data_IF_905666622060
#
_entry.id   IF_905666622060
#
_cell.length_a   1.000
_cell.length_b   1.000
_cell.length_c   1.000
_cell.angle_alpha   90.00
_cell.angle_beta   90.00
_cell.angle_gamma   90.00
#
_symmetry.space_group_name_H-M   'P 1'
#
loop_
_entity.id
_entity.type
_entity.pdbx_description
1 polymer ?
#
# COMPACT_ATOMS: atom_id res chain seq x y z
N UNK A 1 -19.66 100.89 33.87
CA UNK A 1 -18.90 100.12 32.87
C UNK A 1 -18.56 98.81 33.27
N UNK A 2 -19.69 98.15 33.97
CA UNK A 2 -19.78 96.41 34.12
C UNK A 2 -20.60 95.41 33.64
N UNK A 3 -21.57 95.63 32.77
CA UNK A 3 -22.39 94.78 32.36
C UNK A 3 -22.11 94.19 31.07
N UNK A 4 -21.14 94.48 30.49
CA UNK A 4 -21.06 93.92 28.84
C UNK A 4 -19.86 93.05 28.64
N UNK A 5 -19.05 92.33 29.33
CA UNK A 5 -18.04 91.56 29.44
C UNK A 5 -18.71 90.24 29.65
N UNK A 6 -20.10 89.61 30.52
CA UNK A 6 -20.64 88.51 30.40
C UNK A 6 -21.45 87.53 29.41
N UNK A 7 -21.46 88.37 28.06
CA UNK A 7 -22.52 87.35 27.41
C UNK A 7 -21.78 86.94 26.56
N UNK A 8 -20.29 87.21 26.55
CA UNK A 8 -18.65 86.67 25.53
C UNK A 8 -18.60 85.82 25.87
N UNK A 9 -19.08 84.89 26.74
CA UNK A 9 -18.04 83.74 27.69
C UNK A 9 -19.01 82.55 27.57
N UNK A 10 -20.72 82.61 27.44
CA UNK A 10 -21.51 81.55 26.99
C UNK A 10 -21.81 80.79 25.92
N UNK A 11 -21.00 81.87 24.41
CA UNK A 11 -21.41 81.24 23.64
C UNK A 11 -20.04 80.16 23.02
N UNK A 12 -19.23 80.37 23.12
CA UNK A 12 -18.21 79.13 23.24
C UNK A 12 -17.99 77.97 23.94
N UNK A 13 -18.95 77.28 24.98
CA UNK A 13 -18.75 76.10 25.10
C UNK A 13 -19.91 75.01 24.64
N UNK A 14 -20.43 75.48 23.40
CA UNK A 14 -21.45 74.88 22.71
C UNK A 14 -21.09 74.24 21.26
N UNK A 15 -19.45 74.02 21.07
CA UNK A 15 -19.17 73.52 20.29
C UNK A 15 -17.97 71.77 20.19
N UNK A 16 -18.40 71.41 21.41
CA UNK A 16 -18.29 70.14 21.67
C UNK A 16 -18.82 68.86 21.02
N UNK A 17 -19.38 69.05 20.41
CA UNK A 17 -19.65 67.31 19.53
C UNK A 17 -18.81 66.47 19.98
N UNK A 18 -18.43 65.96 21.54
CA UNK A 18 -17.93 64.47 20.81
C UNK A 18 -18.13 63.42 19.63
N UNK A 19 -17.17 63.71 18.80
CA UNK A 19 -17.19 62.50 17.72
C UNK A 19 -17.18 61.16 18.72
N UNK A 20 -18.30 60.81 18.32
CA UNK A 20 -18.41 59.74 18.96
C UNK A 20 -17.56 58.30 17.72
N UNK A 21 -16.45 58.19 18.36
CA UNK A 21 -15.79 57.05 17.64
C UNK A 21 -16.70 55.80 17.42
N UNK A 22 -17.05 55.80 16.66
CA UNK A 22 -17.67 55.05 15.91
C UNK A 22 -17.07 53.51 16.27
N UNK A 23 -17.47 52.47 17.38
CA UNK A 23 -16.84 51.33 17.91
C UNK A 23 -16.86 50.29 17.02
N UNK A 24 -16.04 50.26 15.69
CA UNK A 24 -15.45 48.98 14.80
C UNK A 24 -15.74 48.03 15.79
N UNK A 25 -17.27 47.29 14.76
CA UNK A 25 -17.29 45.82 15.21
C UNK A 25 -16.60 44.80 14.67
N UNK A 26 -15.78 44.04 15.08
CA UNK A 26 -14.65 43.12 14.89
C UNK A 26 -15.02 41.76 15.25
N UNK A 27 -15.03 40.37 14.15
CA UNK A 27 -15.46 39.40 14.30
C UNK A 27 -13.99 38.27 14.72
N UNK A 28 -13.99 37.39 15.45
CA UNK A 28 -12.70 36.36 15.48
C UNK A 28 -12.93 35.97 14.03
N UNK A 29 -11.50 35.41 13.54
CA UNK A 29 -11.59 34.63 12.78
C UNK A 29 -10.87 33.56 12.43
N UNK A 30 -10.38 32.72 11.88
CA UNK A 30 -9.38 31.97 11.55
C UNK A 30 -9.48 30.98 10.18
N UNK A 31 -7.96 31.02 9.85
CA UNK A 31 -7.40 30.68 8.71
C UNK A 31 -7.96 28.94 8.78
N UNK A 32 -9.01 28.03 7.84
CA UNK A 32 -9.44 26.70 7.62
C UNK A 32 -8.96 26.31 6.29
N UNK A 33 -8.69 25.12 5.60
CA UNK A 33 -9.02 24.43 4.60
C UNK A 33 -10.39 24.00 4.54
N UNK A 34 -11.14 24.61 3.33
CA UNK A 34 -12.50 23.79 3.54
C UNK A 34 -12.78 22.99 2.90
N UNK A 35 -11.57 22.30 2.23
CA UNK A 35 -11.25 20.96 1.42
C UNK A 35 -10.52 20.25 2.20
N UNK A 36 -10.93 19.16 2.57
CA UNK A 36 -10.21 18.00 3.06
C UNK A 36 -10.82 16.75 2.49
N UNK A 37 -9.51 15.93 1.53
CA UNK A 37 -9.36 15.11 1.24
C UNK A 37 -9.40 13.30 2.27
N UNK A 38 -10.27 12.76 2.06
CA UNK A 38 -10.26 11.24 2.88
C UNK A 38 -9.58 10.34 2.11
N UNK A 39 -8.49 9.85 2.47
CA UNK A 39 -7.56 8.28 1.81
C UNK A 39 -8.45 7.41 2.71
N UNK A 40 -8.69 6.35 1.96
CA UNK A 40 -9.45 5.63 2.99
C UNK A 40 -8.85 3.93 1.76
N UNK A 41 -8.32 2.92 2.24
CA UNK A 41 -8.05 1.35 2.19
C UNK A 41 -9.23 0.92 0.61
N UNK A 42 -9.04 0.85 -0.51
CA UNK A 42 -9.05 0.28 -1.70
C UNK A 42 -9.30 -0.80 -1.49
N UNK A 43 -8.62 -1.82 -0.50
CA UNK A 43 -8.72 -3.32 -0.20
C UNK A 43 -8.15 -3.18 1.00
N UNK A 44 -8.34 -4.72 1.50
CA UNK A 44 -7.78 -5.22 2.90
C UNK A 44 -6.36 -5.69 2.46
N UNK A 45 -5.46 -5.41 3.71
CA UNK A 45 -4.11 -5.62 3.87
C UNK A 45 -3.38 -5.32 4.33
N UNK A 46 -1.62 -5.66 4.23
CA UNK A 46 -0.90 -5.23 5.07
C UNK A 46 -0.32 -3.87 4.66
N UNK A 47 0.29 -2.83 5.25
CA UNK A 47 1.02 -1.70 4.77
C UNK A 47 2.45 -1.57 4.64
N UNK A 48 3.07 -1.56 3.81
CA UNK A 48 4.62 -1.73 3.80
C UNK A 48 4.69 -0.26 4.55
N UNK A 49 5.97 -0.52 5.77
CA UNK A 49 6.13 0.87 6.48
C UNK A 49 6.57 1.97 5.69
N UNK A 50 5.95 3.02 6.36
CA UNK A 50 6.28 4.24 6.11
C UNK A 50 6.15 5.01 7.36
N UNK A 51 6.77 5.97 7.12
CA UNK A 51 7.07 7.49 8.39
C UNK A 51 6.31 8.48 7.90
N UNK A 52 5.43 9.07 7.54
CA UNK A 52 4.22 9.81 7.69
C UNK A 52 3.53 10.25 8.82
N UNK A 53 3.33 11.10 9.08
CA UNK A 53 2.71 11.96 10.89
C UNK A 53 1.89 12.64 9.93
N UNK A 54 0.64 12.82 11.05
CA UNK A 54 -0.30 14.06 11.47
C UNK A 54 0.89 15.34 11.60
N UNK A 55 0.79 16.65 10.57
CA UNK A 55 1.21 17.70 10.13
C UNK A 55 2.24 17.50 9.04
N UNK A 56 2.46 16.41 8.70
CA UNK A 56 2.90 16.55 7.45
C UNK A 56 2.70 16.92 6.59
N UNK A 57 3.46 17.90 5.62
CA UNK A 57 3.05 18.41 4.18
C UNK A 57 3.26 17.30 2.71
N UNK A 58 2.50 16.97 1.69
CA UNK A 58 2.30 16.28 1.16
C UNK A 58 2.10 17.00 0.12
N UNK A 59 2.94 16.38 -1.46
CA UNK A 59 2.45 16.96 -2.64
C UNK A 59 1.71 16.28 -3.71
N UNK A 60 0.57 16.80 -3.89
CA UNK A 60 0.06 15.97 -5.29
C UNK A 60 0.77 15.06 -5.94
N UNK A 61 0.12 13.78 -6.03
CA UNK A 61 0.84 12.40 -6.57
C UNK A 61 1.87 12.07 -5.77
N UNK A 62 1.83 12.55 -4.63
CA UNK A 62 3.10 11.73 -3.81
C UNK A 62 2.69 10.52 -3.09
N UNK A 63 3.46 9.35 -2.82
CA UNK A 63 3.10 8.25 -2.64
C UNK A 63 2.99 8.30 -1.01
N UNK A 64 1.65 8.36 -0.57
CA UNK A 64 1.52 8.02 1.00
C UNK A 64 1.77 6.49 1.19
N UNK A 65 1.09 5.48 0.95
CA UNK A 65 0.76 4.42 1.44
C UNK A 65 0.71 3.15 0.65
N UNK A 66 1.99 2.22 0.72
CA UNK A 66 1.97 1.22 -0.39
C UNK A 66 1.62 -0.46 0.32
N UNK A 67 0.55 -1.01 -0.13
CA UNK A 67 0.08 -2.48 0.20
C UNK A 67 1.15 -3.29 0.30
N UNK A 68 1.21 -3.87 1.16
CA UNK A 68 2.36 -5.25 0.81
C UNK A 68 1.68 -6.66 0.10
N UNK A 69 2.64 -7.21 -0.37
CA UNK A 69 1.92 -8.53 -1.26
C UNK A 69 2.66 -9.80 -0.57
N UNK A 70 1.64 -10.59 -1.23
CA UNK A 70 2.24 -11.95 -0.47
C UNK A 70 2.75 -12.92 -1.27
N UNK A 71 4.03 -12.63 -1.32
CA UNK A 71 4.63 -13.47 -2.52
C UNK A 71 5.03 -14.81 -2.69
N UNK A 72 4.66 -15.71 -3.64
CA UNK A 72 4.99 -17.14 -3.81
C UNK A 72 6.29 -17.08 -4.47
N UNK A 73 7.02 -18.43 -4.01
CA UNK A 73 8.36 -18.86 -4.68
C UNK A 73 8.41 -20.53 -4.58
N UNK A 74 9.32 -20.58 -5.65
CA UNK A 74 9.49 -21.53 -6.14
C UNK A 74 9.95 -22.61 -5.21
N UNK A 75 8.94 -23.80 -5.21
CA UNK A 75 9.06 -25.16 -4.17
C UNK A 75 10.34 -25.72 -4.29
N UNK A 76 11.31 -25.91 -5.44
CA UNK A 76 12.47 -26.52 -6.04
C UNK A 76 12.67 -26.05 -7.19
N UNK A 77 14.21 -26.76 -7.59
CA UNK A 77 14.86 -26.14 -8.83
C UNK A 77 13.91 -26.97 -10.01
N UNK A 78 13.97 -25.84 -11.01
CA UNK A 78 13.17 -26.85 -12.54
C UNK A 78 13.51 -25.68 -13.51
N UNK A 79 12.72 -25.93 -14.50
CA UNK A 79 12.25 -25.16 -15.28
C UNK A 79 10.17 -25.00 -15.64
N UNK A 80 9.83 -23.63 -15.86
CA UNK A 80 8.63 -23.20 -15.76
C UNK A 80 8.10 -24.17 -17.20
N UNK A 81 7.25 -24.44 -16.94
CA UNK A 81 6.32 -25.39 -17.98
C UNK A 81 5.63 -24.61 -18.47
N UNK A 82 4.62 -24.37 -17.46
CA UNK A 82 3.61 -23.13 -17.77
C UNK A 82 3.19 -22.06 -17.02
N UNK A 83 2.98 -20.91 -17.44
CA UNK A 83 1.87 -19.58 -16.48
C UNK A 83 0.72 -19.72 -16.77
N UNK A 84 -0.36 -20.04 -15.73
CA UNK A 84 -1.68 -19.82 -16.28
C UNK A 84 -2.35 -18.58 -15.55
N UNK A 85 -1.50 -17.27 -14.80
CA UNK A 85 -1.66 -16.39 -14.15
C UNK A 85 -1.67 -15.30 -15.22
N UNK A 86 -2.10 -14.34 -15.10
CA UNK A 86 -1.57 -12.78 -15.61
C UNK A 86 -1.88 -11.73 -14.05
N UNK A 87 -1.16 -10.08 -14.18
CA UNK A 87 -1.44 -9.73 -13.44
C UNK A 87 -2.91 -9.07 -13.35
N UNK A 88 -3.73 -9.06 -12.28
CA UNK A 88 -5.34 -9.09 -12.28
C UNK A 88 -5.89 -9.80 -12.41
N UNK A 89 -5.64 -10.92 -12.48
CA UNK A 89 -6.59 -12.38 -12.36
C UNK A 89 -6.76 -13.10 -10.95
N UNK A 90 -8.09 -13.61 -10.76
CA UNK A 90 -8.35 -14.04 -9.36
C UNK A 90 -7.72 -15.23 -9.32
N UNK A 91 -6.86 -15.58 -8.43
CA UNK A 91 -6.19 -17.01 -7.93
C UNK A 91 -7.01 -18.29 -7.93
N UNK A 92 -8.01 -17.87 -7.09
CA UNK A 92 -8.99 -19.14 -6.83
C UNK A 92 -9.74 -19.41 -7.86
N UNK A 93 -9.92 -18.99 -9.23
CA UNK A 93 -10.95 -18.99 -10.64
C UNK A 93 -9.62 -20.35 -11.03
N UNK A 94 -8.27 -19.39 -11.41
CA UNK A 94 -7.27 -20.05 -12.08
C UNK A 94 -7.00 -21.66 -11.70
N UNK A 95 -6.75 -21.89 -9.78
CA UNK A 95 -6.83 -22.75 -9.31
C UNK A 95 -7.73 -23.81 -9.24
N UNK A 96 -8.82 -23.08 -9.32
CA UNK A 96 -10.57 -24.04 -9.90
C UNK A 96 -10.49 -24.73 -11.42
N UNK A 97 -9.67 -23.96 -12.00
CA UNK A 97 -9.61 -24.20 -13.82
C UNK A 97 -8.39 -25.21 -14.08
N UNK A 98 -7.24 -25.13 -13.66
CA UNK A 98 -5.73 -25.44 -14.14
C UNK A 98 -5.46 -26.35 -12.99
N UNK A 99 -6.08 -26.17 -11.55
CA UNK A 99 -5.21 -26.57 -10.47
C UNK A 99 -3.94 -26.21 -10.06
N UNK A 100 -3.18 -24.98 -10.80
CA UNK A 100 -2.05 -24.41 -10.49
C UNK A 100 -2.24 -23.05 -11.11
N UNK A 101 -1.58 -22.05 -10.78
CA UNK A 101 -1.03 -20.56 -11.09
C UNK A 101 0.06 -20.74 -12.09
N UNK A 102 1.38 -21.58 -11.56
CA UNK A 102 2.18 -22.11 -12.93
C UNK A 102 2.45 -23.24 -12.54
N UNK A 103 3.83 -24.39 -13.16
CA UNK A 103 3.95 -25.30 -13.02
C UNK A 103 5.30 -25.28 -13.37
N UNK A 104 6.18 -26.37 -12.26
CA UNK A 104 7.98 -25.96 -12.91
C UNK A 104 7.99 -27.51 -12.83
N UNK A 105 8.35 -28.06 -13.78
CA UNK A 105 9.12 -29.29 -14.44
C UNK A 105 10.61 -29.35 -13.77
N UNK A 106 11.06 -30.56 -12.83
CA UNK A 106 12.11 -30.51 -12.07
C UNK A 106 13.16 -30.91 -13.57
N UNK A 107 14.67 -30.20 -13.04
CA UNK A 107 15.89 -30.04 -13.65
C UNK A 107 16.01 -31.46 -14.67
N UNK A 108 16.01 -32.69 -13.14
CA UNK A 108 15.97 -34.19 -13.88
C UNK A 108 14.59 -34.94 -13.39
N UNK A 109 13.97 -35.16 -14.69
CA UNK A 109 12.15 -35.31 -14.41
C UNK A 109 12.19 -37.25 -14.18
N UNK A 110 13.81 -37.50 -14.40
CA UNK A 110 13.45 -38.99 -14.28
C UNK A 110 14.23 -39.70 -13.31
N UNK A 111 13.74 -40.69 -12.85
CA UNK A 111 14.62 -41.21 -11.42
C UNK A 111 14.14 -42.76 -11.44
N UNK A 112 14.95 -43.93 -10.71
CA UNK A 112 14.78 -45.29 -10.94
C UNK A 112 14.46 -45.32 -9.32
N UNK A 113 12.94 -45.95 -8.96
CA UNK A 113 11.74 -46.65 -8.23
C UNK A 113 13.00 -47.65 -7.94
N UNK A 114 13.91 -47.91 -7.01
CA UNK A 114 14.03 -49.56 -7.26
C UNK A 114 14.03 -49.95 -5.88
N UNK A 115 13.97 -51.45 -5.62
CA UNK A 115 14.47 -52.30 -4.50
C UNK A 115 15.33 -53.61 -4.02
N UNK A 116 15.91 -53.19 -3.53
CA UNK A 116 16.61 -54.54 -3.00
C UNK A 116 16.40 -55.59 -2.55
N UNK A 117 14.71 -56.06 -2.68
CA UNK A 117 14.55 -57.18 -2.81
C UNK A 117 15.06 -58.35 -3.92
N UNK A 118 15.61 -58.04 -5.11
CA UNK A 118 16.09 -58.22 -6.08
C UNK A 118 17.58 -58.35 -5.95
N UNK A 119 18.48 -57.60 -5.21
CA UNK A 119 19.62 -57.54 -4.71
C UNK A 119 20.05 -59.26 -5.42
N UNK A 120 21.78 -59.25 -5.42
CA UNK A 120 22.61 -60.83 -5.42
C UNK A 120 22.63 -60.40 -4.26
N UNK A 121 22.40 -62.18 -3.65
CA UNK A 121 22.15 -62.71 -2.19
C UNK A 121 23.83 -62.32 -1.62
N UNK A 122 23.98 -60.81 -1.24
CA UNK A 122 24.85 -60.48 -0.35
C UNK A 122 24.45 -59.79 0.42
N UNK A 123 24.82 -59.97 1.54
CA UNK A 123 24.40 -58.61 2.68
C UNK A 123 24.50 -57.10 2.59
N UNK A 124 25.86 -56.90 1.96
CA UNK A 124 26.78 -55.71 1.39
C UNK A 124 25.82 -55.18 0.06
N UNK A 125 25.18 -55.81 -0.85
CA UNK A 125 24.41 -55.53 -1.84
C UNK A 125 23.08 -54.60 -1.36
N UNK A 126 22.67 -54.94 -0.18
CA UNK A 126 21.52 -54.67 -0.18
C UNK A 126 21.68 -53.57 1.24
N UNK A 127 22.55 -53.01 1.61
CA UNK A 127 23.01 -51.92 2.37
C UNK A 127 22.93 -50.61 1.43
N UNK A 128 22.33 -50.04 1.22
CA UNK A 128 22.56 -48.77 0.45
C UNK A 128 22.59 -47.25 1.36
N UNK A 129 23.40 -46.69 1.02
CA UNK A 129 22.99 -45.03 1.78
C UNK A 129 22.52 -43.88 0.58
N UNK A 130 21.92 -43.14 0.58
CA UNK A 130 21.78 -41.56 0.35
C UNK A 130 23.51 -40.87 0.12
N UNK A 131 23.49 -40.73 -1.38
CA UNK A 131 24.86 -40.53 -1.93
C UNK A 131 25.77 -40.90 -2.59
N UNK A 132 25.58 -42.27 -2.50
CA UNK A 132 26.01 -43.49 -3.03
C UNK A 132 26.00 -43.72 -4.91
N UNK A 133 27.03 -43.31 -5.33
CA UNK A 133 27.37 -43.78 -6.78
C UNK A 133 26.49 -45.16 -7.17
N UNK A 134 25.40 -45.30 -8.12
CA UNK A 134 25.46 -46.77 -8.76
C UNK A 134 26.07 -46.41 -10.10
N UNK A 135 25.88 -47.73 -10.77
CA UNK A 135 25.98 -48.03 -11.93
C UNK A 135 25.32 -48.79 -12.62
N UNK A 136 24.38 -48.43 -14.06
CA UNK A 136 22.76 -48.27 -14.11
C UNK A 136 22.61 -49.07 -15.83
N UNK A 137 22.22 -50.21 -15.91
CA UNK A 137 22.11 -50.96 -17.03
C UNK A 137 20.16 -51.24 -17.39
N UNK A 138 20.34 -50.90 -18.89
CA UNK A 138 19.07 -51.49 -19.22
C UNK A 138 19.25 -52.02 -20.47
N UNK A 139 19.17 -53.47 -20.63
CA UNK A 139 18.98 -53.98 -21.97
C UNK A 139 20.82 -53.80 -22.30
N UNK A 140 21.23 -53.37 -23.73
CA UNK A 140 22.49 -52.31 -24.07
C UNK A 140 22.63 -51.12 -23.18
N UNK A 141 21.98 -49.85 -23.04
CA UNK A 141 21.91 -49.26 -22.22
C UNK A 141 22.69 -49.08 -21.17
N UNK A 142 23.60 -48.31 -20.57
CA UNK A 142 24.47 -48.42 -19.63
C UNK A 142 24.44 -46.34 -19.08
N UNK A 143 24.34 -46.23 -17.82
CA UNK A 143 24.69 -44.87 -17.18
C UNK A 143 24.85 -44.59 -15.59
N UNK A 144 25.21 -43.94 -15.11
CA UNK A 144 25.14 -43.83 -13.64
C UNK A 144 24.24 -42.98 -13.02
N UNK A 145 24.27 -43.27 -11.44
CA UNK A 145 23.14 -42.55 -10.96
C UNK A 145 23.37 -42.50 -9.30
N UNK A 146 22.96 -41.45 -8.73
CA UNK A 146 23.08 -41.18 -7.20
C UNK A 146 21.89 -41.73 -6.39
N UNK A 147 22.00 -43.03 -5.53
CA UNK A 147 21.19 -42.66 -4.36
C UNK A 147 20.68 -41.64 -3.64
N UNK A 148 19.22 -41.16 -3.94
CA UNK A 148 18.77 -40.03 -3.36
C UNK A 148 17.90 -40.40 -1.93
N UNK A 149 17.20 -41.46 -2.03
CA UNK A 149 16.55 -41.94 -0.33
C UNK A 149 16.50 -42.94 -0.58
N UNK A 150 16.73 -43.88 1.11
CA UNK A 150 16.27 -45.09 0.97
C UNK A 150 15.50 -45.54 2.21
N UNK A 151 14.36 -46.14 1.60
CA UNK A 151 13.22 -46.62 2.80
C UNK A 151 13.31 -47.85 2.78
N UNK A 152 14.08 -48.85 3.85
CA UNK A 152 13.45 -50.13 4.21
C UNK A 152 14.04 -50.89 2.88
N UNK A 153 13.72 -51.58 2.17
CA UNK A 153 14.03 -52.61 0.71
C UNK A 153 13.99 -51.28 -0.70
N UNK A 154 12.78 -50.19 -0.43
CA UNK A 154 13.19 -49.40 -1.63
C UNK A 154 14.08 -48.42 -1.30
N UNK A 155 14.34 -47.99 -2.79
CA UNK A 155 15.59 -46.59 -2.77
C UNK A 155 15.17 -46.44 -3.93
N UNK A 156 15.48 -44.87 -4.18
CA UNK A 156 15.13 -43.58 -5.10
C UNK A 156 16.64 -43.40 -5.91
N UNK A 157 16.67 -43.63 -7.04
CA UNK A 157 18.27 -43.03 -7.80
C UNK A 157 17.97 -42.27 -8.70
N UNK A 158 18.63 -41.15 -8.57
CA UNK A 158 18.88 -40.27 -9.74
C UNK A 158 20.04 -40.31 -11.00
N UNK A 159 19.44 -40.55 -11.88
CA UNK A 159 19.93 -40.57 -13.18
C UNK A 159 20.78 -39.53 -13.49
N UNK A 160 21.88 -39.64 -13.48
CA UNK A 160 23.24 -38.72 -13.83
C UNK A 160 23.74 -38.72 -15.16
N UNK A 161 24.19 -40.28 -15.86
CA UNK A 161 24.13 -40.23 -17.28
C UNK A 161 23.46 -41.49 -17.44
N UNK A 162 23.30 -41.62 -18.72
CA UNK A 162 22.72 -43.01 -19.85
C UNK A 162 21.16 -42.12 -20.12
N UNK A 163 20.40 -42.76 -21.28
CA UNK A 163 19.37 -42.70 -21.54
C UNK A 163 18.19 -43.68 -21.79
N UNK A 164 17.54 -43.59 -20.62
CA UNK A 164 16.63 -44.50 -20.34
C UNK A 164 15.20 -43.80 -20.08
N UNK A 165 14.39 -44.22 -20.94
CA UNK A 165 12.69 -43.94 -21.02
C UNK A 165 12.02 -44.61 -19.85
N UNK A 166 10.54 -43.86 -19.91
CA UNK A 166 10.25 -44.06 -18.37
C UNK A 166 9.05 -45.35 -18.65
N UNK A 167 9.27 -46.19 -17.96
CA UNK A 167 8.74 -47.61 -17.29
C UNK A 167 10.03 -48.27 -17.45
N UNK A 168 11.15 -48.10 -18.12
CA UNK A 168 12.54 -49.13 -18.42
C UNK A 168 12.65 -49.65 -17.10
N UNK A 169 12.58 -51.16 -17.33
CA UNK A 169 13.57 -51.89 -15.92
C UNK A 169 14.97 -51.74 -16.14
N UNK A 170 15.63 -50.48 -14.94
CA UNK A 170 16.91 -50.14 -15.33
C UNK A 170 17.51 -51.51 -13.72
N UNK A 171 18.28 -52.17 -13.92
CA UNK A 171 19.02 -52.94 -12.92
C UNK A 171 20.36 -51.85 -12.29
N UNK A 172 20.69 -51.82 -11.10
CA UNK A 172 21.71 -51.16 -10.34
C UNK A 172 22.65 -51.67 -9.83
N UNK A 173 24.01 -51.33 -10.63
CA UNK A 173 24.71 -52.29 -9.43
C UNK A 173 25.73 -51.20 -8.66
N UNK A 174 26.71 -51.64 -7.39
CA UNK A 174 27.78 -51.32 -7.03
C UNK A 174 28.87 -50.82 -7.70
N UNK A 175 29.56 -51.50 -8.56
CA UNK A 175 30.72 -51.58 -9.33
C UNK A 175 30.57 -51.33 -11.00
N UNK A 176 31.76 -50.69 -11.45
CA UNK A 176 31.61 -49.97 -12.87
C UNK A 176 31.81 -51.25 -13.79
N UNK A 177 31.83 -52.75 -13.20
CA UNK A 177 31.78 -53.87 -13.80
C UNK A 177 30.38 -54.71 -14.92
N UNK A 178 29.66 -54.34 -13.71
CA UNK A 178 28.18 -54.56 -13.60
C UNK A 178 28.31 -56.07 -13.89
N UNK A 179 28.61 -56.73 -12.66
CA UNK A 179 28.99 -58.17 -12.95
C UNK A 179 27.28 -58.10 -11.61
N UNK A 180 27.01 -59.50 -12.19
CA UNK A 180 25.97 -60.18 -11.51
C UNK A 180 25.77 -59.98 -9.50
N UNK A 181 27.33 -60.28 -9.30
CA UNK A 181 27.61 -60.43 -8.05
C UNK A 181 27.52 -58.83 -7.05
N UNK A 182 27.76 -57.85 -7.66
CA UNK A 182 27.28 -56.53 -7.71
C UNK A 182 26.16 -55.58 -7.30
N UNK A 183 24.95 -56.45 -8.18
CA UNK A 183 24.04 -55.95 -8.27
C UNK A 183 22.89 -55.62 -6.83
N UNK A 184 22.63 -54.41 -6.67
CA UNK A 184 22.25 -54.22 -5.56
C UNK A 184 20.77 -53.98 -5.17
N UNK A 185 20.03 -54.34 -6.91
CA UNK A 185 18.89 -54.58 -7.06
C UNK A 185 17.93 -53.88 -8.79
N UNK A 186 16.90 -54.01 -8.78
CA UNK A 186 15.96 -53.08 -9.94
C UNK A 186 15.04 -52.35 -9.69
N UNK A 187 14.85 -51.58 -10.82
CA UNK A 187 13.85 -50.52 -10.32
C UNK A 187 13.08 -50.02 -11.53
N UNK A 188 12.48 -49.96 -11.75
CA UNK A 188 11.41 -49.15 -13.18
C UNK A 188 12.22 -47.07 -13.17
N UNK A 189 11.99 -46.60 -14.15
CA UNK A 189 12.23 -45.47 -14.68
C UNK A 189 11.19 -44.72 -14.19
N UNK A 190 10.77 -43.60 -13.60
CA UNK A 190 9.65 -43.33 -13.28
C UNK A 190 10.25 -41.60 -13.59
N UNK A 191 8.66 -40.57 -13.34
CA UNK A 191 9.04 -39.22 -13.65
C UNK A 191 8.63 -38.94 -12.41
N UNK A 192 8.77 -37.81 -11.92
CA UNK A 192 9.01 -36.98 -10.80
C UNK A 192 7.60 -35.88 -10.98
N UNK A 193 6.97 -35.44 -9.86
CA UNK A 193 5.50 -34.77 -10.51
C UNK A 193 6.14 -33.76 -10.82
N UNK A 194 5.03 -32.89 -11.84
CA UNK A 194 5.94 -31.36 -11.79
C UNK A 194 5.51 -30.38 -10.64
N UNK A 195 6.00 -29.71 -9.95
CA UNK A 195 5.68 -28.35 -8.90
C UNK A 195 4.47 -28.29 -9.74
N UNK A 196 3.29 -28.09 -8.91
CA UNK A 196 2.17 -26.72 -9.31
C UNK A 196 2.09 -25.85 -8.00
N UNK A 197 2.76 -24.36 -8.22
CA UNK A 197 2.20 -23.74 -7.95
C UNK A 197 1.33 -23.02 -7.42
N UNK A 198 0.29 -23.01 -5.85
CA UNK A 198 -0.92 -22.55 -5.76
C UNK A 198 -0.94 -21.34 -4.73
N UNK A 199 -2.37 -20.55 -4.83
CA UNK A 199 -2.26 -19.51 -4.15
C UNK A 199 -3.60 -18.77 -4.15
N UNK A 200 -3.81 -18.07 -3.24
CA UNK A 200 -5.14 -17.48 -2.75
C UNK A 200 -5.25 -16.04 -2.90
N UNK A 201 -6.26 -14.95 -3.38
CA UNK A 201 -6.18 -13.90 -3.64
C UNK A 201 -6.09 -13.09 -5.16
N UNK A 202 -6.04 -11.89 -5.72
CA UNK A 202 -5.58 -11.69 -6.78
C UNK A 202 -4.27 -11.34 -7.19
N UNK A 203 -3.31 -11.53 -8.32
CA UNK A 203 -2.52 -11.51 -8.66
C UNK A 203 -1.99 -10.11 -9.01
N UNK A 204 -1.41 -9.61 -8.56
CA UNK A 204 -0.87 -8.52 -8.70
C UNK A 204 0.87 -8.37 -9.30
N UNK A 205 1.68 -9.55 -9.55
CA UNK A 205 2.44 -9.07 -10.34
C UNK A 205 3.13 -10.88 -10.59
N UNK A 206 3.51 -10.97 -11.66
CA UNK A 206 4.31 -12.18 -11.95
C UNK A 206 5.57 -12.10 -12.77
N UNK A 207 6.74 -12.76 -12.33
CA UNK A 207 7.79 -12.49 -12.59
C UNK A 207 8.76 -13.71 -13.43
N UNK A 208 7.76 -14.89 -13.65
CA UNK A 208 8.42 -15.81 -14.54
C UNK A 208 7.38 -15.83 -15.93
N UNK A 209 8.16 -16.39 -17.02
CA UNK A 209 7.68 -17.37 -18.33
C UNK A 209 8.09 -18.36 -18.10
N UNK A 210 6.99 -19.37 -19.19
CA UNK A 210 7.17 -20.70 -19.85
C UNK A 210 8.65 -20.54 -20.73
N UNK A 211 9.58 -21.54 -19.67
CA UNK A 211 10.91 -21.39 -20.46
C UNK A 211 12.11 -20.92 -19.39
N UNK A 212 11.47 -20.32 -18.14
CA UNK A 212 12.40 -19.96 -17.66
C UNK A 212 12.86 -20.60 -16.61
N UNK A 213 14.57 -21.00 -16.37
CA UNK A 213 15.04 -21.61 -14.88
C UNK A 213 14.82 -20.87 -14.05
N UNK A 214 14.26 -21.64 -12.68
CA UNK A 214 14.02 -21.62 -11.54
C UNK A 214 14.65 -21.79 -10.74
N UNK A 215 15.40 -21.63 -9.37
CA UNK A 215 15.68 -22.21 -8.23
C UNK A 215 14.72 -22.29 -7.23
N UNK A 216 15.23 -23.25 -6.25
CA UNK A 216 14.36 -23.23 -4.95
C UNK A 216 14.55 -21.64 -3.96
N UNK A 217 13.07 -21.28 -3.65
CA UNK A 217 12.92 -19.95 -3.47
C UNK A 217 13.29 -18.52 -4.21
N UNK A 218 13.06 -18.63 -5.26
CA UNK A 218 12.87 -17.63 -6.32
C UNK A 218 11.40 -17.66 -6.75
N UNK A 219 11.07 -16.04 -6.04
CA UNK A 219 9.63 -14.94 -6.30
C UNK A 219 9.24 -15.52 -7.96
N UNK A 220 8.11 -15.88 -7.78
CA UNK A 220 7.48 -16.32 -8.86
C UNK A 220 6.24 -15.31 -9.26
N UNK A 221 5.75 -14.96 -8.23
CA UNK A 221 4.28 -13.90 -8.78
C UNK A 221 4.11 -13.83 -6.95
N UNK A 222 3.16 -12.61 -7.01
CA UNK A 222 2.66 -11.89 -5.92
C UNK A 222 1.53 -11.77 -5.88
N UNK A 223 0.71 -11.87 -4.70
CA UNK A 223 -0.47 -12.04 -4.49
C UNK A 223 -1.05 -10.83 -3.76
N UNK A 224 -2.39 -10.36 -3.75
CA UNK A 224 -3.35 -9.32 -3.37
C UNK A 224 -4.52 -9.83 -2.72
N UNK A 225 -4.95 -9.36 -1.62
CA UNK A 225 -6.66 -9.33 -1.06
C UNK A 225 -7.42 -9.84 -2.60
N UNK A 226 -7.87 -10.81 -2.27
CA UNK A 226 -9.19 -11.11 -3.61
C UNK A 226 -10.12 -10.09 -3.79
N UNK A 227 -10.63 -8.91 -3.05
CA UNK A 227 -11.61 -8.02 -3.23
C UNK A 227 -10.94 -6.85 -3.99
N UNK A 228 -9.13 -6.85 -4.28
CA UNK A 228 -8.66 -6.27 -4.99
C UNK A 228 -8.96 -5.70 -6.04
N UNK A 229 -8.99 -4.46 -6.54
CA UNK A 229 -9.83 -4.33 -8.17
C UNK A 229 -8.89 -4.84 -9.03
N UNK A 230 -9.64 -5.49 -10.22
CA UNK A 230 -8.40 -5.80 -11.36
C UNK A 230 -7.47 -4.34 -11.84
N UNK A 231 -6.43 -4.29 -11.76
CA UNK A 231 -5.85 -3.29 -12.25
C UNK A 231 -5.79 -2.03 -11.09
N UNK A 232 -6.04 -2.13 -9.89
CA UNK A 232 -5.91 -1.24 -8.93
C UNK A 232 -4.03 -0.87 -8.84
N UNK A 233 -3.88 0.35 -8.28
CA UNK A 233 -2.75 0.80 -7.99
C UNK A 233 -2.14 -0.42 -6.15
N UNK A 234 -1.23 -0.21 -5.79
CA UNK A 234 -1.18 -1.01 -4.28
C UNK A 234 -0.35 0.26 -3.94
N UNK A 235 -0.06 1.20 -4.34
CA UNK A 235 0.47 2.24 -4.00
C UNK A 235 -1.00 3.75 -3.84
N UNK A 236 -1.19 4.18 -2.78
CA UNK A 236 -1.92 5.43 -2.93
C UNK A 236 -1.67 6.71 -2.83
N UNK A 237 -2.16 7.67 -3.92
CA UNK A 237 -1.33 8.85 -3.53
C UNK A 237 -1.95 9.88 -3.27
N UNK A 238 -1.43 10.94 -2.47
CA UNK A 238 -1.81 12.13 -2.49
C UNK A 238 -2.62 12.87 -3.69
N UNK A 239 -4.14 13.13 -3.46
CA UNK A 239 -4.92 13.86 -4.87
C UNK A 239 -4.45 14.93 -5.13
N UNK A 240 -4.01 15.83 -3.52
CA UNK A 240 -3.81 17.32 -3.61
C UNK A 240 -2.10 17.37 -3.10
N UNK A 241 -1.99 18.69 -2.71
CA UNK A 241 -1.28 19.51 -2.51
C UNK A 241 -1.51 19.62 -1.02
N UNK A 242 -1.07 19.34 0.43
CA UNK A 242 -1.70 19.35 1.56
C UNK A 242 -1.19 19.38 2.50
N UNK A 243 -1.54 19.22 3.65
CA UNK A 243 -1.07 18.83 5.09
C UNK A 243 -2.00 17.52 5.91
N UNK A 244 -1.41 16.37 6.37
CA UNK A 244 -1.68 15.70 7.06
C UNK A 244 -2.56 15.85 8.01
N UNK A 245 -3.74 16.22 8.35
CA UNK A 245 -4.71 16.49 9.55
C UNK A 245 -5.47 15.78 10.57
N UNK A 246 -5.31 14.40 9.90
CA UNK A 246 -5.14 13.12 10.57
C UNK A 246 -5.08 12.29 9.99
N UNK A 247 -4.34 11.22 11.13
CA UNK A 247 -3.42 10.03 10.44
C UNK A 247 -4.26 8.71 11.82
N UNK A 248 -4.97 7.76 10.88
CA UNK A 248 -5.79 6.62 11.48
C UNK A 248 -5.33 5.64 11.71
N UNK A 249 -3.95 5.35 11.05
CA UNK A 249 -3.26 4.12 10.52
C UNK A 249 -1.93 4.28 11.24
N UNK A 250 -1.00 2.90 10.99
CA UNK A 250 0.11 3.04 11.77
C UNK A 250 1.04 2.54 10.45
N UNK A 251 2.53 2.57 10.66
CA UNK A 251 3.72 1.60 9.71
C UNK A 251 3.46 0.19 10.08
N UNK A 252 3.16 -0.66 9.05
CA UNK A 252 3.44 -1.78 8.79
C UNK A 252 1.81 -2.35 9.27
N UNK A 253 0.46 -1.49 9.40
CA UNK A 253 -0.37 -2.10 10.48
C UNK A 253 -1.58 -2.70 9.11
N UNK A 254 -2.35 -3.88 9.68
CA UNK A 254 -3.22 -4.53 8.95
C UNK A 254 -3.97 -3.58 8.68
N UNK A 255 -4.99 -3.11 7.29
CA UNK A 255 -6.11 -2.06 7.27
C UNK A 255 -7.12 -3.22 6.42
N UNK A 256 -8.53 -2.28 6.90
CA UNK A 256 -9.26 -3.33 5.49
C UNK A 256 -10.12 -2.03 4.80
N UNK A 257 -10.66 -3.16 3.75
CA UNK A 257 -10.99 -2.35 2.77
C UNK A 257 -12.44 -1.25 3.14
N UNK A 258 -11.86 0.14 2.76
CA UNK A 258 -12.97 1.41 2.95
C UNK A 258 -12.47 2.03 4.58
N UNK A 259 -11.43 1.25 5.17
CA UNK A 259 -11.09 2.26 6.26
C UNK A 259 -10.23 3.32 6.18
N UNK A 260 -10.60 3.79 6.77
CA UNK A 260 -9.66 5.69 6.69
C UNK A 260 -8.69 5.54 7.46
N UNK A 261 -8.00 5.97 6.00
CA UNK A 261 -5.81 5.82 6.40
C UNK A 261 -5.87 7.20 7.16
N UNK A 262 -5.83 8.42 6.57
CA UNK A 262 -5.74 9.76 6.80
C UNK A 262 -6.66 10.93 6.16
N UNK A 263 -6.71 12.33 6.81
CA UNK A 263 -7.13 13.17 5.79
C UNK A 263 -6.11 14.24 5.56
N UNK A 264 -6.32 14.72 4.39
CA UNK A 264 -5.77 16.12 3.63
C UNK A 264 -6.10 17.02 3.68
N UNK A 265 -5.90 18.07 4.54
CA UNK A 265 -6.11 19.38 4.10
C UNK A 265 -5.61 20.48 2.72
N UNK A 266 -6.57 20.22 1.84
CA UNK A 266 -6.12 21.29 0.87
C UNK A 266 -6.07 22.47 1.10
N UNK A 267 -4.21 22.74 0.92
CA UNK A 267 -3.42 23.87 1.41
C UNK A 267 -3.66 24.99 0.04
N UNK A 268 -4.34 24.78 -0.88
CA UNK A 268 -4.48 25.91 -2.12
C UNK A 268 -5.55 26.32 -2.40
N UNK A 269 -6.86 25.95 -1.05
CA UNK A 269 -7.65 26.14 -0.81
C UNK A 269 -7.77 27.15 0.15
N UNK A 270 -7.29 27.45 0.85
CA UNK A 270 -7.65 28.08 1.99
C UNK A 270 -8.41 29.85 2.00
N UNK A 271 -9.19 29.57 3.59
CA UNK A 271 -10.40 30.56 3.21
C UNK A 271 -10.23 31.11 4.99
N UNK A 272 -10.83 32.23 5.06
CA UNK A 272 -10.46 32.98 6.44
C UNK A 272 -12.15 32.84 6.80
N UNK A 273 -12.65 32.11 8.19
CA UNK A 273 -13.53 31.83 8.70
C UNK A 273 -13.51 32.74 9.33
N UNK A 274 -14.61 33.98 9.23
CA UNK A 274 -14.94 34.78 10.73
C UNK A 274 -16.56 34.24 11.20
N UNK A 275 -16.45 34.09 12.60
CA UNK A 275 -17.74 34.14 13.42
C UNK A 275 -17.96 35.32 13.68
N UNK A 276 -19.07 35.46 12.83
CA UNK A 276 -19.92 37.05 13.15
C UNK A 276 -21.32 36.46 14.14
N UNK A 277 -21.48 37.58 14.65
CA UNK A 277 -22.76 37.36 15.98
C UNK A 277 -24.19 37.29 14.70
N UNK A 278 -25.13 37.00 15.27
CA UNK A 278 -26.60 37.05 14.44
C UNK A 278 -26.93 38.43 14.65
N UNK A 279 -26.52 39.37 15.59
CA UNK A 279 -26.72 40.78 15.77
C UNK A 279 -26.35 41.54 14.53
N UNK A 280 -24.51 41.03 14.25
CA UNK A 280 -23.72 42.03 12.98
C UNK A 280 -23.86 40.86 12.03
N UNK A 281 -24.50 39.92 11.56
CA UNK A 281 -24.91 39.38 10.42
C UNK A 281 -25.65 40.31 9.08
N UNK A 282 -26.60 41.16 9.81
CA UNK A 282 -26.70 42.00 8.87
C UNK A 282 -26.46 43.26 8.14
N UNK A 283 -25.06 43.34 8.60
CA UNK A 283 -23.93 44.26 7.97
C UNK A 283 -22.88 43.76 6.98
N UNK A 284 -23.21 42.42 6.43
CA UNK A 284 -22.09 41.56 6.43
C UNK A 284 -23.07 40.80 4.99
N UNK A 285 -22.13 41.51 3.89
CA UNK A 285 -23.13 40.72 2.47
C UNK A 285 -22.59 40.00 1.48
N UNK A 286 -22.19 38.65 1.03
CA UNK A 286 -21.57 37.95 -0.32
C UNK A 286 -21.35 38.79 -1.04
N UNK A 287 -20.25 39.12 -1.24
CA UNK A 287 -19.52 40.01 -2.10
C UNK A 287 -18.76 41.49 -1.65
N UNK A 288 -19.25 41.69 -0.05
CA UNK A 288 -18.33 42.75 0.08
C UNK A 288 -17.31 42.61 0.85
N UNK A 289 -16.05 43.51 0.84
CA UNK A 289 -14.97 43.61 0.78
C UNK A 289 -14.47 44.03 2.47
N UNK A 290 -14.57 43.22 3.22
CA UNK A 290 -13.61 43.57 4.46
C UNK A 290 -12.05 43.43 4.76
N UNK A 291 -12.11 44.52 5.75
CA UNK A 291 -10.64 44.33 6.02
C UNK A 291 -10.32 43.33 7.48
N UNK A 292 -8.93 42.95 7.44
CA UNK A 292 -8.82 42.05 8.84
C UNK A 292 -7.30 41.86 8.62
N UNK A 293 -7.02 41.52 10.22
CA UNK A 293 -5.17 41.71 10.59
C UNK A 293 -5.43 40.16 10.58
N UNK A 294 -3.75 39.64 10.40
CA UNK A 294 -3.16 37.66 10.79
C UNK A 294 -2.82 38.09 12.31
N UNK A 295 -3.20 37.63 13.41
CA UNK A 295 -2.20 37.61 14.47
C UNK A 295 -0.67 36.80 14.02
N UNK A 296 -0.13 36.49 13.09
CA UNK A 296 1.36 35.89 12.75
C UNK A 296 1.56 36.80 12.14
N UNK A 297 1.02 38.06 11.42
CA UNK A 297 1.46 39.22 10.77
C UNK A 297 1.12 40.68 11.34
N UNK A 298 1.92 40.44 12.57
CA UNK A 298 1.48 42.13 13.07
C UNK A 298 2.15 43.42 12.31
N UNK A 299 0.74 44.30 12.17
CA UNK A 299 0.99 45.55 12.18
C UNK A 299 0.24 45.67 10.53
N UNK A 300 0.06 44.46 9.83
CA UNK A 300 -0.17 44.54 8.29
C UNK A 300 -2.00 44.42 8.00
N UNK A 301 -2.38 45.31 7.62
CA UNK A 301 -4.17 45.14 7.15
C UNK A 301 -4.51 44.12 6.18
N UNK A 302 -4.95 43.40 5.81
CA UNK A 302 -5.13 43.22 4.72
C UNK A 302 -6.73 42.73 4.31
N UNK A 303 -7.42 42.79 3.10
CA UNK A 303 -8.61 42.94 2.39
C UNK A 303 -9.30 41.57 1.72
N UNK A 304 -10.21 41.17 2.23
CA UNK A 304 -11.13 39.99 1.48
C UNK A 304 -11.82 40.39 0.90
N UNK A 305 -13.05 39.29 0.18
CA UNK A 305 -14.13 39.27 -0.61
C UNK A 305 -14.70 37.98 0.13
N UNK A 306 -15.78 38.49 0.74
CA UNK A 306 -17.09 37.59 1.14
C UNK A 306 -17.35 36.57 0.19
N UNK A 307 -16.66 35.57 0.32
CA UNK A 307 -17.30 34.83 -0.64
C UNK A 307 -18.59 33.94 -0.39
N UNK A 308 -18.93 33.68 1.23
CA UNK A 308 -19.94 32.63 1.18
C UNK A 308 -20.46 33.00 2.99
N UNK A 309 -21.98 32.82 3.60
CA UNK A 309 -22.35 33.15 4.58
C UNK A 309 -22.90 31.92 5.06
N UNK A 310 -22.03 31.21 5.70
CA UNK A 310 -22.77 29.63 5.94
C UNK A 310 -24.38 29.86 6.72
N UNK A 311 -25.50 28.95 6.26
CA UNK A 311 -26.86 29.08 6.60
C UNK A 311 -27.42 29.01 8.27
N UNK A 312 -26.36 27.87 8.57
CA UNK A 312 -26.36 27.64 9.65
C UNK A 312 -25.62 28.06 10.95
N UNK A 313 -26.33 28.59 11.82
CA UNK A 313 -25.69 28.87 12.89
C UNK A 313 -24.68 28.02 14.36
N UNK A 314 -23.79 28.20 14.85
CA UNK A 314 -23.41 27.65 15.80
C UNK A 314 -24.23 28.33 17.30
N UNK A 315 -24.86 27.90 18.04
CA UNK A 315 -24.84 28.51 19.51
C UNK A 315 -23.49 28.35 20.38
N UNK A 316 -23.00 29.15 21.04
CA UNK A 316 -21.83 29.20 22.01
C UNK A 316 -22.76 30.13 23.26
N UNK A 317 -22.70 29.64 24.12
CA UNK A 317 -23.10 30.02 25.42
C UNK A 317 -24.46 31.13 25.03
N UNK A 318 -24.64 32.27 24.94
CA UNK A 318 -25.51 33.10 25.14
C UNK A 318 -25.45 33.98 23.85
N UNK A 319 -25.14 33.17 22.67
CA UNK A 319 -24.98 33.75 20.88
C UNK A 319 -24.72 32.87 20.07
N UNK A 320 -25.60 33.45 19.41
CA UNK A 320 -25.42 32.75 17.85
C UNK A 320 -24.45 33.31 16.79
N UNK A 321 -23.39 32.09 16.37
CA UNK A 321 -22.52 32.68 15.33
C UNK A 321 -22.63 32.17 13.95
N UNK A 322 -22.69 32.81 13.23
CA UNK A 322 -22.56 32.63 11.58
C UNK A 322 -21.50 32.48 11.19
N UNK A 323 -20.67 31.71 10.52
CA UNK A 323 -19.46 31.01 9.50
C UNK A 323 -19.85 32.04 8.16
N UNK A 324 -18.56 32.83 7.95
CA UNK A 324 -18.87 33.98 7.16
C UNK A 324 -16.94 33.88 6.30
N UNK A 325 -17.22 33.20 5.18
CA UNK A 325 -15.96 32.72 4.44
C UNK A 325 -15.35 34.16 3.48
N UNK A 326 -14.57 34.49 3.93
CA UNK A 326 -13.58 35.65 3.45
C UNK A 326 -12.43 35.03 2.53
N UNK A 327 -12.06 35.69 1.48
CA UNK A 327 -10.50 35.31 0.60
C UNK A 327 -9.31 35.44 1.20
N UNK A 328 -7.91 35.13 1.24
CA UNK A 328 -7.03 35.31 1.79
C UNK A 328 -5.88 36.12 1.04
N UNK A 329 -5.16 36.90 1.45
CA UNK A 329 -3.93 37.51 0.41
C UNK A 329 -3.27 36.34 0.21
N UNK A 330 -2.71 36.86 -1.35
CA UNK A 330 -1.93 35.73 -2.45
C UNK A 330 -0.45 36.22 -1.62
N UNK A 331 0.59 35.48 -1.48
CA UNK A 331 2.01 36.22 -1.53
C UNK A 331 2.35 35.86 -0.24
N UNK A 332 1.59 35.54 0.66
CA UNK A 332 2.02 35.01 1.60
C UNK A 332 2.05 33.56 2.49
N UNK A 333 2.52 33.10 3.45
CA UNK A 333 3.08 31.69 4.14
C UNK A 333 1.76 31.91 4.80
N UNK A 334 0.35 30.89 4.45
CA UNK A 334 -1.03 31.57 5.96
C UNK A 334 -0.66 29.61 5.55
N UNK A 335 -1.43 29.21 7.25
CA UNK A 335 -1.86 27.58 7.96
C UNK A 335 -2.82 27.60 8.42
N UNK A 336 -3.66 26.50 8.30
CA UNK A 336 -4.89 26.07 8.81
C UNK A 336 -4.81 26.23 10.42
N UNK A 337 -5.79 26.92 10.49
CA UNK A 337 -5.34 27.32 12.38
C UNK A 337 -4.95 29.06 12.64
N UNK A 338 -4.29 29.60 11.66
CA UNK A 338 -4.04 30.86 11.98
C UNK A 338 -5.03 31.99 12.39
N UNK A 339 -5.00 32.47 13.70
CA UNK A 339 -6.13 33.46 13.93
C UNK A 339 -5.91 34.83 13.27
N UNK A 340 -6.86 35.63 13.26
CA UNK A 340 -7.22 36.53 12.50
C UNK A 340 -8.16 37.58 13.38
N UNK A 341 -8.64 38.94 13.26
CA UNK A 341 -9.52 39.71 13.37
C UNK A 341 -10.25 40.53 11.87
N UNK A 342 -11.36 40.38 12.32
CA UNK A 342 -12.03 41.11 11.02
C UNK A 342 -12.94 41.84 11.23
N UNK A 343 -13.02 43.41 10.54
CA UNK A 343 -13.32 44.56 10.75
C UNK A 343 -14.96 44.19 10.04
N UNK A 344 -16.03 44.09 10.92
CA UNK A 344 -16.85 44.65 9.78
C UNK A 344 -17.48 45.56 9.22
N UNK A 345 -18.15 45.65 8.62
CA UNK A 345 -18.91 47.05 7.75
C UNK A 345 -19.89 47.68 8.54
N UNK A 346 -19.97 49.10 8.42
CA UNK A 346 -20.95 49.59 9.16
C UNK A 346 -22.43 49.50 9.05
#
# INVERSE_FOLDING_TARGET
>A
MKLKALSLLLALSLLLVPAALAQETTANATIVAPVTEKITAPMSGTLLPFDLMQGDSVGAGEALFTFDTTPVYAAQDGTVAAVFAEAGDDASGLMSRYGALAVIEPVNPLYIAASTAQAYDDDDNRYLHAGETLYLKCGSEKGTGRVTAVSGKEYAVEILTGNFDVDDTVRCFRGSSMNNDEETGRGKVVRYADATVAGEGRVAAVHVKPGDSVKTGDLLLELVDAQCARGASLTLTAPCSGAITLMNTASGAQVYRGQLLCEIADLSALELSAQVDELDLTRVKVGDVLTYTLDAYDGETFSGTVTQIRPVGTARQNATYFDVRITLPTGKTLLPGMNATVTLGR
#
